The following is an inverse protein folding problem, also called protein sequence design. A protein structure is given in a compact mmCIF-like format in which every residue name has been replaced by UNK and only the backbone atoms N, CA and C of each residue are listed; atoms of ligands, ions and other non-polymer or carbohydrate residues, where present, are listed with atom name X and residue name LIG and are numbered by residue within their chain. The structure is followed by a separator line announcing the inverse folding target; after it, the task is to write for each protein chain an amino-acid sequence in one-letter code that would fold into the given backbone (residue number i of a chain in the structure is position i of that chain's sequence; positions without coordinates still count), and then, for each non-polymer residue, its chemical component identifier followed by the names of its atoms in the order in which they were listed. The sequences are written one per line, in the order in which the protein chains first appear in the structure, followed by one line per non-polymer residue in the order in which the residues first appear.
data_IF_632034292651
#
_entry.id   IF_632034292651
#
_cell.length_a   1.000
_cell.length_b   1.000
_cell.length_c   1.000
_cell.angle_alpha   90.00
_cell.angle_beta   90.00
_cell.angle_gamma   90.00
#
_symmetry.space_group_name_H-M   'P 1'
#
loop_
_entity.id
_entity.type
_entity.pdbx_description
1 polymer ?
#
# COMPACT_ATOMS: atom_id res chain seq x y z
N UNK A 1 3.15 -21.70 2.66
CA UNK A 1 3.96 -20.18 2.66
C UNK A 1 2.89 -19.12 3.29
N UNK A 2 4.02 -17.95 4.00
CA UNK A 2 3.58 -17.56 4.13
C UNK A 2 2.76 -16.17 3.08
N UNK A 3 1.65 -15.51 3.97
CA UNK A 3 0.79 -14.67 2.44
C UNK A 3 1.67 -13.73 1.72
N UNK A 4 2.01 -13.24 1.00
CA UNK A 4 3.00 -11.78 0.66
C UNK A 4 2.15 -10.75 0.53
N UNK A 5 2.83 -9.45 1.29
CA UNK A 5 1.82 -8.26 1.45
C UNK A 5 2.79 -7.34 1.04
N UNK A 6 2.30 -6.56 0.23
CA UNK A 6 2.93 -5.05 0.01
C UNK A 6 2.11 -4.10 0.78
N UNK A 7 2.55 -3.13 1.29
CA UNK A 7 1.76 -1.98 1.78
C UNK A 7 2.79 -0.55 1.45
N UNK A 8 1.79 0.59 0.88
CA UNK A 8 2.32 1.44 0.23
C UNK A 8 1.33 2.20 0.86
N UNK A 9 1.91 3.82 0.71
CA UNK A 9 1.48 5.38 1.14
C UNK A 9 1.38 5.88 0.39
N UNK A 10 0.63 6.38 0.05
CA UNK A 10 0.33 8.22 -0.74
C UNK A 10 -0.43 9.78 0.54
N UNK A 11 0.05 10.48 0.53
CA UNK A 11 -0.26 11.02 1.36
C UNK A 11 0.62 12.04 2.48
N UNK A 12 0.54 12.31 3.61
CA UNK A 12 0.79 13.05 4.23
C UNK A 12 1.66 11.94 5.54
N UNK A 13 2.67 12.64 6.57
CA UNK A 13 3.66 11.65 7.33
C UNK A 13 2.72 10.71 8.18
N UNK A 14 1.66 10.71 8.19
CA UNK A 14 0.81 9.75 8.99
C UNK A 14 -0.06 8.71 8.23
N UNK A 15 -0.22 8.80 6.94
CA UNK A 15 -0.29 7.85 5.97
C UNK A 15 0.89 6.74 5.97
N UNK A 16 2.08 7.55 5.88
CA UNK A 16 3.28 6.70 6.01
C UNK A 16 3.42 5.71 7.35
N UNK A 17 2.98 6.78 8.80
CA UNK A 17 3.15 5.99 9.99
C UNK A 17 2.63 5.02 10.00
N UNK A 18 0.97 5.32 9.79
CA UNK A 18 0.37 3.89 9.50
C UNK A 18 0.69 2.58 8.90
N UNK A 19 0.76 2.63 7.54
CA UNK A 19 2.06 1.65 6.62
C UNK A 19 2.95 1.25 7.70
N UNK A 20 3.74 1.89 8.33
CA UNK A 20 4.84 1.14 8.82
C UNK A 20 4.36 0.35 10.36
N UNK A 21 3.09 1.15 10.97
CA UNK A 21 2.81 0.30 11.98
C UNK A 21 2.46 -1.24 11.51
N UNK A 22 1.30 -0.91 10.18
CA UNK A 22 0.16 -2.20 9.82
C UNK A 22 1.46 -3.05 9.13
N UNK A 23 2.59 -2.62 8.35
CA UNK A 23 4.26 -3.69 8.01
C UNK A 23 4.24 -4.45 9.41
N UNK A 24 4.81 -4.10 10.42
CA UNK A 24 4.92 -4.85 11.65
C UNK A 24 4.18 -5.47 11.81
N UNK A 25 2.82 -5.26 11.97
CA UNK A 25 1.56 -6.30 12.71
C UNK A 25 1.41 -7.28 11.46
N UNK A 26 1.57 -7.10 10.30
CA UNK A 26 1.40 -8.27 9.46
C UNK A 26 2.83 -8.90 9.58
N UNK A 27 3.81 -8.50 9.36
CA UNK A 27 4.77 -9.28 9.79
C UNK A 27 5.23 -10.05 11.19
N UNK A 28 4.61 -9.56 12.29
CA UNK A 28 3.84 -10.28 13.50
C UNK A 28 2.81 -11.12 13.48
N UNK A 29 2.29 -11.05 12.47
CA UNK A 29 1.32 -12.05 12.19
C UNK A 29 1.69 -13.13 10.80
N UNK A 30 2.61 -13.35 10.62
CA UNK A 30 3.45 -14.58 9.99
C UNK A 30 3.52 -14.00 8.50
N UNK A 31 3.09 -13.31 8.08
CA UNK A 31 2.82 -12.18 6.63
C UNK A 31 4.45 -11.84 6.05
N UNK A 32 4.60 -12.40 4.96
CA UNK A 32 5.83 -11.55 4.23
C UNK A 32 5.73 -10.32 3.69
N UNK A 33 6.23 -9.29 4.73
CA UNK A 33 5.93 -7.97 4.21
C UNK A 33 7.19 -7.55 2.74
N UNK A 34 6.69 -7.27 1.24
CA UNK A 34 7.38 -7.50 0.66
C UNK A 34 7.42 -5.71 -0.29
N UNK A 35 7.96 -5.52 -1.15
CA UNK A 35 8.59 -4.29 -1.68
C UNK A 35 7.47 -4.20 -2.58
N UNK A 36 6.90 -2.88 -2.97
CA UNK A 36 5.84 -2.39 -3.99
C UNK A 36 5.97 -2.86 -5.04
N UNK A 37 7.50 -3.43 -5.75
CA UNK A 37 7.61 -3.78 -7.28
C UNK A 37 7.63 -5.02 -7.02
N UNK A 38 7.59 -5.81 -5.77
CA UNK A 38 7.55 -7.75 -5.92
C UNK A 38 6.23 -8.19 -5.94
N UNK A 39 6.37 -9.17 -6.33
CA UNK A 39 4.93 -10.20 -6.63
C UNK A 39 4.47 -10.07 -4.79
N UNK A 40 3.36 -10.06 -5.01
CA UNK A 40 2.34 -9.87 -3.85
C UNK A 40 1.06 -10.23 -3.73
N UNK A 41 0.58 -11.19 -2.79
CA UNK A 41 -0.79 -11.46 -2.95
C UNK A 41 -2.12 -10.80 -2.52
N UNK A 42 -1.35 -9.74 -1.63
CA UNK A 42 -2.05 -8.71 -1.40
C UNK A 42 -1.60 -7.29 -1.56
N UNK A 43 -2.30 -6.04 -1.51
CA UNK A 43 -1.40 -5.12 -1.98
C UNK A 43 -2.32 -3.85 -0.99
N UNK A 44 -2.04 -3.58 -0.27
CA UNK A 44 -2.32 -1.92 0.56
C UNK A 44 -1.46 -0.83 0.05
N UNK A 45 -2.40 0.18 0.00
CA UNK A 45 -2.56 1.78 -0.41
C UNK A 45 -2.86 2.21 0.72
N UNK A 46 -2.79 2.81 1.44
CA UNK A 46 -3.28 3.79 1.92
C UNK A 46 -3.11 5.44 1.68
N UNK A 47 -4.28 6.29 1.52
CA UNK A 47 -3.97 7.44 0.62
C UNK A 47 -4.93 8.21 1.71
N UNK A 48 -5.02 9.69 1.37
CA UNK A 48 -5.69 10.65 2.03
C UNK A 48 -6.62 11.23 0.52
N UNK A 49 -7.75 11.89 0.47
CA UNK A 49 -8.40 12.47 -0.75
C UNK A 49 -8.83 14.20 -0.05
N UNK A 50 -8.29 14.61 0.84
CA UNK A 50 -8.27 15.59 1.50
C UNK A 50 -8.82 17.34 0.52
N UNK A 51 -7.81 16.53 -0.57
CA UNK A 51 -7.21 17.74 -1.43
C UNK A 51 -7.93 17.20 -3.51
N UNK A 52 -8.52 18.17 -4.03
CA UNK A 52 -8.25 17.33 -5.21
C UNK A 52 -7.21 16.84 -6.04
N UNK A 53 -6.43 17.35 -5.49
CA UNK A 53 -5.27 16.94 -6.22
C UNK A 53 -4.70 15.26 -5.89
N UNK A 54 -5.08 15.40 -4.48
CA UNK A 54 -4.33 14.13 -3.61
C UNK A 54 -5.84 13.05 -4.13
N UNK A 55 -6.46 13.53 -4.15
CA UNK A 55 -7.83 12.43 -4.92
C UNK A 55 -7.74 12.01 -6.42
N UNK A 56 -6.94 13.25 -7.02
CA UNK A 56 -6.60 12.71 -8.64
C UNK A 56 -5.27 11.70 -8.53
N UNK A 57 -4.49 12.11 -7.70
CA UNK A 57 -2.90 11.35 -7.70
C UNK A 57 -3.32 9.71 -7.00
N UNK A 58 -4.22 10.06 -6.31
CA UNK A 58 -5.06 8.36 -5.66
C UNK A 58 -5.04 7.90 -7.00
N UNK A 59 -6.39 8.31 -7.69
CA UNK A 59 -6.92 7.55 -8.57
C UNK A 59 -5.79 7.36 -9.73
N UNK A 60 -4.81 7.84 -9.96
CA UNK A 60 -3.98 7.65 -10.85
C UNK A 60 -2.86 6.33 -10.56
N UNK A 61 -2.66 6.58 -9.13
CA UNK A 61 -1.81 5.24 -8.93
C UNK A 61 -2.84 3.94 -9.06
N UNK A 62 -4.06 3.86 -8.12
CA UNK A 62 -4.62 3.08 -7.51
C UNK A 62 -5.10 2.10 -9.65
N UNK A 63 -5.25 3.11 -10.80
CA UNK A 63 -5.32 2.58 -11.96
C UNK A 63 -4.24 2.05 -12.56
N UNK A 64 -2.87 2.60 -12.31
CA UNK A 64 -1.25 1.90 -12.76
C UNK A 64 -1.53 0.16 -12.01
N UNK A 65 -1.93 0.64 -10.47
CA UNK A 65 -1.62 -0.48 -9.52
C UNK A 65 -2.50 -1.80 -10.33
N UNK A 66 -3.82 -1.52 -10.62
CA UNK A 66 -4.92 -2.39 -11.12
C UNK A 66 -4.39 -3.13 -12.52
N UNK A 67 -3.84 -2.14 -13.48
CA UNK A 67 -3.23 -2.72 -14.84
C UNK A 67 -1.77 -3.48 -14.77
N UNK A 68 -1.16 -3.16 -13.67
CA UNK A 68 0.21 -3.88 -13.59
C UNK A 68 -0.54 -5.57 -12.47
N UNK A 69 -1.53 -5.48 -12.12
CA UNK A 69 -2.18 -6.96 -11.78
C UNK A 69 -3.49 -6.86 -11.42
N UNK A 70 -3.79 -7.62 -13.27
CA UNK A 70 -4.82 -7.94 -13.66
C UNK A 70 -6.51 -8.49 -12.80
#
# INVERSE_FOLDING_TARGET
MPLRVSVTALGCKVNYAEMADLAGRLAAAGCEVVAEEDPADVRVLNTCTVTVAADATSRQRLRRLRRADP
#
